data_IF_248017745314
#
_entry.id   IF_248017745314
#
_cell.length_a   1.000
_cell.length_b   1.000
_cell.length_c   1.000
_cell.angle_alpha   90.00
_cell.angle_beta   90.00
_cell.angle_gamma   90.00
#
_symmetry.space_group_name_H-M   'P 1'
#
loop_
_entity.id
_entity.type
_entity.pdbx_description
1 polymer ?
#
# COMPACT_ATOMS: atom_id res chain seq x y z
N UNK A 1 -38.42 54.10 -9.03
CA UNK A 1 -38.92 53.52 -10.54
C UNK A 1 -39.61 52.03 -10.16
N UNK A 2 -40.53 51.38 -9.66
CA UNK A 2 -41.58 50.38 -11.07
C UNK A 2 -41.48 49.39 -11.39
N UNK A 3 -42.14 48.37 -11.11
CA UNK A 3 -43.36 47.87 -10.16
C UNK A 3 -43.63 46.41 -9.64
N UNK A 4 -43.99 46.48 -8.52
CA UNK A 4 -44.93 45.10 -8.20
C UNK A 4 -45.95 45.25 -8.74
N UNK A 5 -46.59 44.18 -9.31
CA UNK A 5 -47.78 43.64 -9.79
C UNK A 5 -48.22 42.79 -9.26
N UNK A 6 -48.48 42.37 -8.15
CA UNK A 6 -49.44 41.20 -7.60
C UNK A 6 -49.75 39.99 -8.62
N UNK A 7 -49.44 39.09 -8.03
CA UNK A 7 -50.27 37.82 -8.02
C UNK A 7 -51.57 38.08 -6.91
N UNK A 8 -52.32 38.04 -7.33
CA UNK A 8 -53.64 38.34 -6.57
C UNK A 8 -54.51 36.81 -7.14
N UNK A 9 -54.35 35.99 -5.83
CA UNK A 9 -55.35 34.85 -5.49
C UNK A 9 -56.75 34.78 -6.33
N UNK A 10 -56.72 34.02 -6.88
CA UNK A 10 -58.88 33.03 -7.37
C UNK A 10 -59.32 33.22 -8.13
N UNK A 11 -58.57 33.28 -9.22
CA UNK A 11 -59.46 33.14 -10.81
C UNK A 11 -58.99 32.21 -11.56
N UNK A 12 -60.16 30.67 -11.59
CA UNK A 12 -59.30 29.75 -12.79
C UNK A 12 -59.70 31.01 -13.73
N UNK A 13 -58.74 30.60 -15.44
CA UNK A 13 -58.89 30.95 -16.48
C UNK A 13 -59.10 29.42 -16.94
N UNK A 14 -60.81 28.48 -17.05
CA UNK A 14 -60.46 28.15 -17.85
C UNK A 14 -60.61 28.24 -19.27
N UNK A 15 -60.09 27.58 -19.95
CA UNK A 15 -60.38 27.86 -21.80
C UNK A 15 -60.90 26.72 -22.26
N UNK A 16 -62.56 26.43 -22.58
CA UNK A 16 -62.65 25.30 -23.37
C UNK A 16 -62.93 24.94 -24.76
N UNK A 17 -62.16 23.91 -25.00
CA UNK A 17 -62.75 22.59 -26.53
C UNK A 17 -62.70 23.36 -27.21
N UNK A 18 -63.05 22.57 -28.46
CA UNK A 18 -63.67 20.97 -28.65
C UNK A 18 -62.90 20.68 -29.83
N UNK A 19 -62.83 18.88 -29.81
CA UNK A 19 -62.97 17.75 -30.13
C UNK A 19 -62.41 17.81 -31.81
N UNK A 20 -61.56 16.69 -32.03
CA UNK A 20 -61.27 15.98 -32.68
C UNK A 20 -60.27 15.98 -34.32
N UNK A 21 -58.60 15.84 -34.27
CA UNK A 21 -58.39 14.74 -35.23
C UNK A 21 -57.27 14.16 -34.99
N UNK A 22 -56.12 13.71 -35.27
CA UNK A 22 -55.09 12.25 -35.17
C UNK A 22 -53.92 13.09 -36.24
N UNK A 23 -52.64 13.25 -35.94
CA UNK A 23 -51.98 12.81 -37.15
C UNK A 23 -50.62 12.29 -36.47
N UNK A 24 -50.41 10.84 -36.30
CA UNK A 24 -49.14 9.96 -35.93
C UNK A 24 -48.19 10.49 -36.19
N UNK A 25 -47.22 11.17 -35.48
CA UNK A 25 -45.59 11.00 -35.79
C UNK A 25 -45.48 10.36 -34.50
N UNK A 26 -45.66 9.08 -34.82
CA UNK A 26 -45.12 7.79 -33.57
C UNK A 26 -43.46 7.74 -34.19
N UNK A 27 -42.50 8.53 -34.17
CA UNK A 27 -40.64 8.50 -34.25
C UNK A 27 -40.98 6.99 -33.87
N UNK A 28 -40.86 5.85 -34.30
CA UNK A 28 -40.94 4.57 -33.40
C UNK A 28 -39.44 4.97 -32.65
N UNK A 29 -39.90 4.59 -30.87
CA UNK A 29 -38.88 4.37 -30.35
C UNK A 29 -38.79 3.22 -29.86
N UNK A 30 -38.41 2.56 -30.95
CA UNK A 30 -38.05 1.03 -30.21
C UNK A 30 -37.43 0.91 -29.24
N UNK A 31 -37.93 1.00 -27.76
CA UNK A 31 -37.59 0.12 -26.89
C UNK A 31 -36.52 -0.61 -27.14
N UNK A 32 -35.31 -0.80 -27.14
CA UNK A 32 -34.30 -1.71 -27.28
C UNK A 32 -34.64 -2.76 -25.97
N UNK A 33 -35.28 -4.03 -26.23
CA UNK A 33 -35.49 -5.06 -25.21
C UNK A 33 -34.41 -5.10 -24.30
N UNK A 34 -33.90 -4.47 -23.01
CA UNK A 34 -33.08 -4.49 -22.32
C UNK A 34 -32.95 -6.09 -22.10
N UNK A 35 -32.31 -6.75 -22.76
CA UNK A 35 -31.88 -8.08 -22.20
C UNK A 35 -30.96 -8.37 -20.79
N UNK A 36 -31.51 -8.51 -19.95
CA UNK A 36 -30.85 -7.99 -18.34
C UNK A 36 -30.41 -9.23 -17.99
N UNK A 37 -28.99 -9.42 -17.61
CA UNK A 37 -27.96 -10.44 -17.09
C UNK A 37 -29.14 -11.69 -16.50
N UNK A 38 -28.75 -12.68 -16.66
CA UNK A 38 -29.70 -13.64 -16.16
C UNK A 38 -29.42 -14.26 -14.76
N UNK A 39 -30.21 -14.19 -13.39
CA UNK A 39 -29.72 -14.48 -12.05
C UNK A 39 -28.81 -16.01 -11.89
N UNK A 40 -28.98 -16.85 -12.70
CA UNK A 40 -27.88 -17.95 -13.10
C UNK A 40 -26.78 -17.26 -13.94
N UNK A 41 -26.17 -16.45 -15.07
CA UNK A 41 -24.78 -16.11 -15.45
C UNK A 41 -24.29 -15.70 -13.87
N UNK A 42 -25.08 -14.95 -13.07
CA UNK A 42 -24.64 -14.45 -11.87
C UNK A 42 -24.17 -15.24 -11.18
N UNK A 43 -24.73 -16.24 -10.98
CA UNK A 43 -24.74 -17.31 -10.01
C UNK A 43 -23.10 -18.12 -10.22
N UNK A 44 -23.09 -17.88 -10.99
CA UNK A 44 -21.88 -18.86 -11.74
C UNK A 44 -20.48 -17.97 -12.36
N UNK A 45 -20.58 -17.06 -12.28
CA UNK A 45 -19.24 -15.86 -12.29
C UNK A 45 -19.35 -15.92 -10.85
N UNK A 46 -20.19 -15.62 -9.85
CA UNK A 46 -20.16 -15.36 -8.03
C UNK A 46 -18.60 -16.72 -7.48
N UNK A 47 -19.52 -17.94 -8.54
CA UNK A 47 -18.98 -19.51 -7.93
C UNK A 47 -17.44 -19.19 -8.56
N UNK A 48 -17.21 -19.13 -9.64
CA UNK A 48 -15.35 -18.52 -10.56
C UNK A 48 -14.79 -18.01 -9.64
N UNK A 49 -15.47 -16.62 -9.20
CA UNK A 49 -14.27 -15.78 -8.76
C UNK A 49 -14.59 -16.13 -7.09
N UNK A 50 -15.08 -17.38 -6.15
CA UNK A 50 -15.15 -17.87 -5.13
C UNK A 50 -13.24 -18.38 -4.96
N UNK A 51 -13.53 -19.19 -5.90
CA UNK A 51 -12.42 -20.19 -6.16
C UNK A 51 -11.43 -19.47 -5.95
N UNK A 52 -11.16 -18.82 -7.51
CA UNK A 52 -9.93 -17.93 -8.01
C UNK A 52 -9.70 -17.16 -6.47
N UNK A 53 -10.17 -16.36 -5.90
CA UNK A 53 -10.16 -15.89 -4.37
C UNK A 53 -9.68 -16.70 -3.20
N UNK A 54 -9.79 -17.74 -3.42
CA UNK A 54 -9.35 -18.90 -2.05
C UNK A 54 -7.77 -19.00 -2.51
N UNK A 55 -7.54 -19.01 -3.97
CA UNK A 55 -6.18 -19.29 -3.46
C UNK A 55 -5.63 -18.29 -4.08
N UNK A 56 -5.92 -16.83 -4.51
CA UNK A 56 -5.10 -15.88 -4.71
C UNK A 56 -4.53 -15.14 -3.29
N UNK A 57 -5.73 -15.21 -2.58
CA UNK A 57 -5.92 -14.56 -1.55
C UNK A 57 -4.45 -14.47 -0.31
N UNK A 58 -3.97 -16.14 0.17
CA UNK A 58 -2.98 -15.97 0.41
C UNK A 58 -1.50 -15.96 0.15
N UNK A 59 -1.40 -15.91 -1.82
CA UNK A 59 -0.53 -15.64 -2.04
C UNK A 59 -0.26 -13.99 -2.09
N UNK A 60 -1.19 -13.27 -2.22
CA UNK A 60 -1.10 -11.80 -2.08
C UNK A 60 -0.86 -11.66 -0.45
N UNK A 61 -1.59 -11.71 0.13
CA UNK A 61 -1.25 -11.32 1.64
C UNK A 61 0.30 -11.36 1.99
N UNK A 62 0.86 -12.54 1.56
CA UNK A 62 2.60 -12.42 1.70
C UNK A 62 3.35 -11.79 0.45
N UNK A 63 2.82 -11.66 -0.39
CA UNK A 63 3.07 -10.30 -1.37
C UNK A 63 2.96 -8.97 -0.69
N UNK A 64 1.60 -8.53 -0.42
CA UNK A 64 1.65 -7.51 0.73
C UNK A 64 2.86 -7.07 1.86
N UNK A 65 2.66 -8.60 2.26
CA UNK A 65 3.99 -8.34 3.78
C UNK A 65 5.02 -7.91 3.12
N UNK A 66 5.61 -8.69 2.17
CA UNK A 66 7.12 -8.45 1.78
C UNK A 66 7.59 -7.25 1.32
N UNK A 67 6.45 -6.59 0.04
CA UNK A 67 6.34 -4.92 -0.43
C UNK A 67 7.05 -4.31 1.07
N UNK A 68 5.98 -4.76 2.29
CA UNK A 68 6.30 -3.51 3.36
C UNK A 68 7.55 -3.85 4.19
N UNK A 69 7.69 -5.34 4.56
CA UNK A 69 9.19 -5.17 5.02
C UNK A 69 10.30 -4.73 3.75
N UNK A 70 10.08 -4.73 2.78
CA UNK A 70 10.86 -4.09 1.83
C UNK A 70 11.14 -2.48 1.95
N UNK A 71 10.31 -2.25 2.61
CA UNK A 71 10.44 0.04 3.22
C UNK A 71 11.66 -0.74 4.14
N UNK A 72 11.62 -1.45 5.41
CA UNK A 72 13.02 -1.48 5.73
C UNK A 72 14.21 -1.73 5.37
N UNK A 73 14.46 -1.91 4.26
CA UNK A 73 15.58 -2.06 3.42
C UNK A 73 16.24 -0.76 3.10
N UNK A 74 15.04 0.50 2.47
CA UNK A 74 15.52 1.68 2.04
C UNK A 74 15.61 2.54 3.16
N UNK A 75 14.88 2.57 4.51
CA UNK A 75 15.08 2.99 5.56
C UNK A 75 16.44 2.46 6.15
N UNK A 76 17.01 1.31 6.18
CA UNK A 76 17.94 0.83 7.01
C UNK A 76 19.54 1.65 5.88
N UNK A 77 19.11 2.25 4.44
CA UNK A 77 20.15 2.91 3.94
C UNK A 77 20.80 3.99 3.97
N UNK A 78 20.15 5.25 5.09
CA UNK A 78 20.99 5.53 5.93
C UNK A 78 21.59 5.26 7.05
N UNK A 79 20.97 4.03 7.83
CA UNK A 79 22.09 3.18 8.90
C UNK A 79 23.32 3.11 8.36
N UNK A 80 23.11 2.14 6.49
CA UNK A 80 24.19 1.66 5.98
C UNK A 80 25.90 2.50 6.17
N UNK A 81 25.07 4.38 5.57
CA UNK A 81 25.89 4.93 5.37
C UNK A 81 26.62 5.72 6.99
N UNK A 82 25.69 5.73 7.74
CA UNK A 82 26.65 5.72 9.56
C UNK A 82 27.59 5.18 9.62
N UNK A 83 27.57 3.42 8.97
CA UNK A 83 28.03 2.23 9.76
C UNK A 83 29.14 2.41 8.97
N UNK A 84 29.53 2.94 7.79
CA UNK A 84 29.94 3.25 6.57
C UNK A 84 30.74 4.14 6.97
N UNK A 85 30.41 5.18 7.27
CA UNK A 85 31.30 6.71 7.53
C UNK A 85 32.12 6.28 8.89
N UNK A 86 31.55 6.03 9.88
CA UNK A 86 32.12 5.50 11.18
C UNK A 86 33.10 4.35 11.24
N UNK A 87 33.07 3.26 10.16
CA UNK A 87 34.09 2.29 10.53
C UNK A 87 35.05 2.83 9.52
N UNK A 88 35.21 3.95 8.43
CA UNK A 88 36.18 4.67 7.98
C UNK A 88 36.75 5.81 9.07
N UNK A 89 36.31 6.34 10.16
CA UNK A 89 36.96 6.95 10.88
C UNK A 89 37.78 6.01 12.16
N UNK A 90 37.10 4.70 12.91
CA UNK A 90 37.35 3.99 13.68
C UNK A 90 38.00 2.83 13.39
N UNK A 91 38.93 2.51 11.74
CA UNK A 91 39.35 1.55 11.27
C UNK A 91 38.74 0.52 11.40
N UNK A 92 37.94 0.13 10.48
CA UNK A 92 36.69 -0.81 10.23
C UNK A 92 35.49 -1.09 10.89
N UNK A 93 34.67 -2.01 10.35
CA UNK A 93 33.47 -1.74 10.83
C UNK A 93 33.21 -3.12 12.31
N UNK A 94 34.22 -3.37 12.33
CA UNK A 94 34.42 -4.18 14.17
C UNK A 94 34.49 -3.26 15.23
N UNK A 95 35.00 -2.46 15.00
CA UNK A 95 34.84 -1.18 15.99
C UNK A 95 33.50 -0.05 15.78
N UNK A 96 32.80 -0.26 15.09
CA UNK A 96 31.31 0.34 14.94
C UNK A 96 30.68 -0.42 16.15
N UNK A 97 29.82 0.86 16.71
CA UNK A 97 29.13 0.61 18.07
C UNK A 97 27.87 1.36 17.76
N UNK A 98 26.77 0.93 18.79
CA UNK A 98 25.41 1.96 18.78
C UNK A 98 26.17 3.42 19.03
N UNK A 99 26.88 3.59 20.22
CA UNK A 99 27.63 4.80 20.74
C UNK A 99 28.07 6.08 20.00
N UNK A 100 28.61 5.18 19.03
CA UNK A 100 29.92 6.14 17.76
C UNK A 100 29.06 5.54 16.76
N UNK A 101 28.19 5.45 16.42
CA UNK A 101 27.78 5.73 14.63
C UNK A 101 26.84 6.57 14.53
N UNK A 102 26.36 7.42 15.69
CA UNK A 102 25.72 8.47 15.78
C UNK A 102 24.08 8.16 15.17
N UNK A 103 23.64 7.65 14.58
CA UNK A 103 22.80 6.69 13.98
C UNK A 103 21.66 7.11 14.99
N UNK A 104 20.21 7.74 14.75
CA UNK A 104 19.12 7.40 15.42
C UNK A 104 17.93 7.20 14.84
N UNK A 105 17.36 6.68 14.40
CA UNK A 105 15.73 6.05 13.64
C UNK A 105 15.21 7.35 14.59
N UNK A 106 14.45 7.83 13.65
CA UNK A 106 12.94 8.47 14.60
C UNK A 106 11.99 7.78 13.54
N UNK A 107 10.90 7.24 13.86
CA UNK A 107 10.00 6.90 13.29
C UNK A 107 8.72 7.89 12.60
N UNK A 108 8.96 7.97 11.71
CA UNK A 108 7.61 9.64 11.26
C UNK A 108 6.20 8.64 10.69
N UNK A 109 5.52 9.37 11.23
CA UNK A 109 4.09 8.55 10.72
C UNK A 109 3.76 9.23 9.43
N UNK A 110 3.43 8.14 8.57
CA UNK A 110 3.29 8.10 7.29
C UNK A 110 4.56 7.87 5.77
N UNK A 111 5.76 7.90 6.90
CA UNK A 111 6.91 7.61 5.87
C UNK A 111 7.56 6.56 6.13
N UNK A 112 7.81 5.81 7.83
CA UNK A 112 7.90 4.51 7.87
C UNK A 112 6.67 3.56 8.74
N UNK A 113 5.59 3.96 7.65
CA UNK A 113 4.43 3.10 8.21
C UNK A 113 4.48 1.86 9.05
N UNK A 114 5.99 0.78 8.42
CA UNK A 114 5.54 -0.70 8.58
C UNK A 114 7.33 -1.04 9.15
N UNK A 115 8.16 0.04 9.59
CA UNK A 115 8.99 -0.27 10.23
C UNK A 115 8.72 0.71 11.76
N UNK A 116 9.05 -0.43 12.69
CA UNK A 116 8.92 0.30 13.61
C UNK A 116 10.31 0.65 14.31
N UNK A 117 11.63 0.29 14.04
CA UNK A 117 12.79 0.77 14.51
C UNK A 117 13.93 0.51 13.38
N UNK A 118 14.99 0.90 13.35
CA UNK A 118 16.01 0.87 13.04
C UNK A 118 17.18 1.13 13.88
N UNK A 119 18.05 -0.32 14.00
CA UNK A 119 19.35 0.04 15.14
C UNK A 119 20.83 -0.46 14.83
N UNK A 120 21.63 0.55 14.96
CA UNK A 120 23.22 0.09 14.80
C UNK A 120 23.85 -1.03 15.89
N UNK A 121 24.23 -2.04 16.13
CA UNK A 121 24.20 -2.51 16.63
C UNK A 121 26.36 -2.94 16.92
N UNK A 122 26.50 -3.93 17.62
CA UNK A 122 28.46 -3.67 17.96
C UNK A 122 28.91 -4.63 16.58
N UNK A 123 29.84 -4.55 15.95
CA UNK A 123 30.48 -4.33 14.48
C UNK A 123 29.88 -3.80 13.70
N UNK A 124 29.15 -2.52 13.95
CA UNK A 124 28.00 -2.08 12.67
C UNK A 124 26.55 -2.64 12.63
N UNK A 125 26.69 -4.14 13.17
CA UNK A 125 25.04 -5.13 12.51
C UNK A 125 23.82 -3.59 12.72
N UNK A 126 23.30 -3.59 11.78
CA UNK A 126 22.17 -2.87 11.10
C UNK A 126 20.81 -3.65 11.78
N UNK A 127 19.98 -3.60 12.76
CA UNK A 127 18.68 -4.22 12.99
C UNK A 127 17.42 -3.76 12.49
N UNK A 128 16.86 -4.26 11.66
CA UNK A 128 15.45 -3.59 11.33
C UNK A 128 14.78 -4.30 11.69
N UNK A 129 13.05 -4.12 12.46
CA UNK A 129 12.42 -4.19 13.25
C UNK A 129 10.99 -4.04 12.67
N UNK A 130 10.17 -4.59 11.85
CA UNK A 130 8.90 -4.13 10.96
C UNK A 130 7.77 -3.90 12.12
N UNK A 131 6.74 -3.47 11.88
CA UNK A 131 5.74 -3.38 12.72
C UNK A 131 4.53 -3.61 11.14
N UNK A 132 3.04 -3.49 12.13
CA UNK A 132 2.02 -3.62 11.14
C UNK A 132 1.99 -4.04 9.79
N UNK A 133 2.83 -5.09 9.48
CA UNK A 133 3.06 -5.67 8.42
C UNK A 133 1.58 -6.56 8.16
N UNK A 134 1.07 -7.34 8.87
CA UNK A 134 -0.23 -8.87 9.02
C UNK A 134 0.44 -9.79 8.45
N UNK A 135 1.49 -9.96 9.11
CA UNK A 135 2.23 -11.28 9.29
C UNK A 135 1.84 -11.43 10.37
N UNK A 136 1.90 -12.93 11.09
CA UNK A 136 1.59 -13.37 12.53
C UNK A 136 2.70 -13.14 13.62
N UNK A 137 3.83 -13.16 12.61
CA UNK A 137 4.99 -12.62 13.28
C UNK A 137 5.38 -11.97 12.50
N UNK A 138 5.69 -10.72 13.27
CA UNK A 138 6.78 -9.02 12.49
C UNK A 138 7.80 -9.38 11.98
N UNK A 139 8.71 -9.76 10.76
CA UNK A 139 9.87 -9.70 10.01
C UNK A 139 10.65 -8.86 10.98
N UNK A 140 11.84 -9.91 11.19
CA UNK A 140 13.12 -8.45 11.87
C UNK A 140 14.42 -9.46 10.94
N UNK A 141 14.86 -8.91 10.25
CA UNK A 141 15.86 -8.76 9.89
C UNK A 141 16.94 -7.80 10.38
N UNK A 142 18.45 -8.60 9.86
CA UNK A 142 19.75 -8.32 10.26
C UNK A 142 20.58 -7.75 8.76
N UNK A 143 21.44 -6.66 8.70
CA UNK A 143 21.90 -6.54 7.47
C UNK A 143 23.29 -6.35 8.16
N UNK A 144 24.63 -7.15 8.09
CA UNK A 144 26.01 -7.75 8.86
C UNK A 144 26.90 -7.07 8.04
N UNK A 145 27.54 -6.30 8.17
CA UNK A 145 28.57 -5.73 7.38
C UNK A 145 30.05 -6.31 7.17
N UNK A 146 30.47 -7.36 5.97
CA UNK A 146 31.44 -7.67 6.32
C UNK A 146 32.66 -7.04 5.83
N UNK A 147 33.92 -6.72 6.21
CA UNK A 147 34.77 -6.05 5.61
C UNK A 147 36.16 -6.98 5.91
N UNK A 148 37.31 -7.66 5.58
CA UNK A 148 38.36 -8.41 5.62
C UNK A 148 39.26 -7.18 6.47
N UNK A 149 40.00 -6.07 5.69
CA UNK A 149 40.88 -5.21 6.32
C UNK A 149 40.07 -3.78 5.87
N UNK A 150 40.36 -2.64 6.70
CA UNK A 150 39.24 -1.17 7.80
C UNK A 150 39.68 -0.83 6.03
N UNK A 151 40.30 -0.91 4.70
CA UNK A 151 40.31 0.10 3.19
C UNK A 151 39.65 -1.12 2.36
N UNK A 152 39.12 -2.16 3.06
CA UNK A 152 38.49 -3.31 1.55
C UNK A 152 36.99 -2.38 1.71
N UNK A 153 36.37 -2.38 0.83
CA UNK A 153 35.28 -2.31 0.89
C UNK A 153 33.78 -3.39 1.15
N UNK A 154 32.98 -2.48 2.04
CA UNK A 154 32.18 -3.01 2.72
C UNK A 154 31.09 -3.92 2.33
N UNK A 155 31.09 -5.34 2.16
CA UNK A 155 30.21 -6.44 1.81
C UNK A 155 28.41 -6.15 2.60
N UNK A 156 27.76 -6.24 2.67
CA UNK A 156 26.46 -6.53 3.70
C UNK A 156 25.69 -7.62 3.43
N UNK A 157 25.90 -8.37 4.13
CA UNK A 157 25.05 -10.19 4.34
C UNK A 157 23.85 -9.52 5.35
N UNK A 158 22.32 -9.96 4.66
CA UNK A 158 21.28 -9.91 5.10
C UNK A 158 20.50 -11.33 5.58
N UNK A 159 20.57 -11.30 6.86
CA UNK A 159 19.95 -12.42 7.63
C UNK A 159 18.80 -12.13 8.64
N UNK A 160 18.28 -13.38 8.04
CA UNK A 160 16.53 -13.38 8.96
C UNK A 160 16.99 -13.47 10.47
N UNK A 161 16.77 -12.41 11.38
CA UNK A 161 16.22 -12.94 12.79
C UNK A 161 14.93 -13.26 13.17
N UNK A 162 13.79 -13.22 12.89
CA UNK A 162 12.64 -13.74 13.23
C UNK A 162 11.72 -13.34 11.84
N UNK A 163 10.28 -13.91 12.22
CA UNK A 163 9.36 -14.33 10.99
C UNK A 163 9.54 -15.20 9.63
N UNK A 164 8.73 -15.41 9.23
CA UNK A 164 9.06 -16.35 8.07
C UNK A 164 9.90 -15.70 6.70
N UNK A 165 10.44 -16.79 6.57
CA UNK A 165 11.29 -16.54 5.23
C UNK A 165 10.99 -15.91 4.16
N UNK A 166 9.87 -17.05 3.69
CA UNK A 166 8.83 -16.18 2.49
C UNK A 166 8.40 -14.54 2.32
N UNK A 167 7.94 -14.18 3.57
CA UNK A 167 8.04 -12.44 4.05
C UNK A 167 9.02 -11.54 3.62
N UNK A 168 10.38 -12.23 3.63
CA UNK A 168 11.84 -11.47 3.60
C UNK A 168 11.85 -11.40 2.00
N UNK A 169 12.87 -10.30 1.52
CA UNK A 169 12.93 -9.96 0.33
C UNK A 169 13.90 -10.89 0.02
N UNK A 170 14.41 -11.18 -1.17
CA UNK A 170 15.39 -12.60 -1.63
C UNK A 170 16.60 -12.20 -1.35
N UNK A 171 17.21 -11.21 -0.94
CA UNK A 171 18.67 -11.33 -0.29
C UNK A 171 18.71 -11.09 0.97
N UNK A 172 17.52 -11.35 1.75
CA UNK A 172 17.43 -11.95 2.94
C UNK A 172 17.35 -13.65 3.71
N UNK A 173 16.95 -14.26 2.41
CA UNK A 173 16.20 -15.62 3.04
C UNK A 173 17.08 -16.01 3.11
#
# INVERSE_FOLDING_TARGET
MCALNRCRIGTTCAFSLPRHYIIDASEKYAMKAQKGFTLIELMIVVAIIGILAAVALPAYQDYTIRSKVTEGLTQAASAKLAVAETAANVGGVANVTAANSGFVFNPVAGTNSYVGAVAVGAGGVITVTTKETGAAVQPVFNLNPVQASPNDQITWTCVRTAGLAKHLPANCR
#
